data_IF_393433196467
#
_entry.id   IF_393433196467
#
_cell.length_a   1.000
_cell.length_b   1.000
_cell.length_c   1.000
_cell.angle_alpha   90.00
_cell.angle_beta   90.00
_cell.angle_gamma   90.00
#
_symmetry.space_group_name_H-M   'P 1'
#
loop_
_entity.id
_entity.type
_entity.pdbx_description
1 polymer ?
#
# COMPACT_ATOMS: atom_id res chain seq x y z
N UNK A 1 22.25 -18.59 -52.29
CA UNK A 1 22.64 -18.27 -51.25
C UNK A 1 22.03 -17.19 -50.29
N UNK A 2 22.68 -16.24 -50.86
CA UNK A 2 22.30 -14.74 -50.41
C UNK A 2 21.38 -14.32 -49.85
N UNK A 3 19.94 -14.65 -50.83
CA UNK A 3 18.85 -14.09 -50.57
C UNK A 3 17.91 -14.79 -49.42
N UNK A 4 18.39 -16.72 -48.96
CA UNK A 4 18.21 -17.50 -47.98
C UNK A 4 18.53 -16.71 -46.59
N UNK A 5 20.26 -16.30 -46.69
CA UNK A 5 21.09 -15.88 -45.46
C UNK A 5 20.32 -14.37 -45.07
N UNK A 6 19.77 -13.42 -46.40
CA UNK A 6 19.38 -12.03 -45.79
C UNK A 6 17.73 -12.53 -45.05
N UNK A 7 16.96 -13.37 -45.68
CA UNK A 7 15.46 -13.66 -44.85
C UNK A 7 15.62 -14.33 -43.32
N UNK A 8 16.94 -15.50 -43.42
CA UNK A 8 17.34 -15.53 -41.51
C UNK A 8 17.62 -14.69 -40.73
N UNK A 9 18.50 -13.46 -41.16
CA UNK A 9 18.93 -12.39 -40.58
C UNK A 9 17.78 -11.64 -40.28
N UNK A 10 16.37 -11.29 -41.43
CA UNK A 10 15.99 -10.25 -41.15
C UNK A 10 14.48 -11.52 -39.91
N UNK A 11 14.57 -12.29 -39.99
CA UNK A 11 13.97 -13.24 -39.12
C UNK A 11 14.29 -13.20 -37.65
N UNK A 12 15.70 -13.43 -37.89
CA UNK A 12 16.12 -13.30 -36.16
C UNK A 12 16.16 -11.72 -35.97
N UNK A 13 16.48 -10.94 -36.68
CA UNK A 13 16.27 -9.29 -35.58
C UNK A 13 14.94 -8.86 -35.62
N UNK A 14 14.05 -10.16 -36.30
CA UNK A 14 12.47 -9.43 -35.68
C UNK A 14 12.72 -10.47 -34.32
N UNK A 15 12.90 -11.57 -34.52
CA UNK A 15 12.36 -12.50 -32.84
C UNK A 15 13.72 -11.31 -31.96
N UNK A 16 14.60 -11.17 -32.26
CA UNK A 16 15.33 -10.03 -31.24
C UNK A 16 14.43 -9.02 -30.84
N UNK A 17 13.83 -8.06 -31.58
CA UNK A 17 13.03 -7.00 -31.59
C UNK A 17 11.69 -7.24 -31.32
N UNK A 18 11.16 -8.88 -31.02
CA UNK A 18 10.00 -9.23 -30.30
C UNK A 18 10.41 -9.44 -28.75
N UNK A 19 11.30 -9.92 -28.60
CA UNK A 19 12.04 -10.40 -27.03
C UNK A 19 12.84 -9.34 -26.59
N UNK A 20 13.05 -8.24 -27.35
CA UNK A 20 13.82 -6.98 -26.69
C UNK A 20 12.85 -5.90 -26.39
N UNK A 21 10.64 -6.40 -26.79
CA UNK A 21 10.02 -5.59 -25.92
C UNK A 21 9.92 -5.45 -24.80
N UNK A 22 10.30 -4.33 -23.83
CA UNK A 22 10.37 -4.11 -22.75
C UNK A 22 9.63 -5.07 -21.65
N UNK A 23 10.44 -5.23 -20.73
CA UNK A 23 10.00 -5.98 -19.57
C UNK A 23 9.13 -4.79 -18.83
N UNK A 24 7.62 -5.43 -18.60
CA UNK A 24 6.52 -4.55 -18.32
C UNK A 24 7.11 -4.54 -16.73
N UNK A 25 7.68 -3.72 -16.22
CA UNK A 25 7.58 -3.06 -14.88
C UNK A 25 6.71 -2.74 -14.07
N UNK A 26 5.66 -4.15 -13.78
CA UNK A 26 4.67 -3.67 -12.94
C UNK A 26 5.07 -3.01 -11.44
N UNK A 27 4.58 -2.44 -10.80
CA UNK A 27 4.94 -2.22 -9.52
C UNK A 27 4.91 -3.04 -8.97
N UNK A 28 5.69 -3.71 -8.07
CA UNK A 28 5.62 -4.79 -7.25
C UNK A 28 6.22 -4.22 -5.90
N UNK A 29 5.36 -5.12 -4.82
CA UNK A 29 5.60 -4.70 -3.39
C UNK A 29 7.08 -4.69 -2.60
N UNK A 30 7.39 -3.62 -2.58
CA UNK A 30 8.89 -3.06 -1.72
C UNK A 30 8.75 -3.97 -0.53
N UNK A 31 9.92 -4.96 0.31
CA UNK A 31 9.73 -5.21 1.36
C UNK A 31 9.43 -3.75 2.47
N UNK A 32 8.84 -4.25 3.14
CA UNK A 32 7.96 -3.30 4.36
C UNK A 32 7.38 -2.51 3.44
N UNK A 33 6.67 -1.77 2.63
CA UNK A 33 5.95 -1.03 2.22
C UNK A 33 4.31 -1.77 3.46
N UNK A 34 3.97 -0.19 4.17
CA UNK A 34 2.68 -0.19 4.24
C UNK A 34 1.81 0.44 3.40
N UNK A 35 1.99 1.19 2.60
CA UNK A 35 0.93 1.78 1.66
C UNK A 35 0.85 0.97 0.42
N UNK A 36 -0.43 1.76 -0.35
CA UNK A 36 -0.87 1.47 -1.35
C UNK A 36 0.44 1.56 -2.58
N UNK A 37 0.39 0.78 -3.68
CA UNK A 37 1.40 0.57 -4.82
C UNK A 37 1.05 2.16 -5.77
N UNK A 38 2.28 2.68 -6.37
CA UNK A 38 1.94 3.67 -7.06
C UNK A 38 0.69 3.66 -8.06
N UNK A 39 -0.12 4.92 -8.04
CA UNK A 39 -1.24 4.58 -8.99
C UNK A 39 -1.06 5.23 -10.13
N UNK A 40 -1.53 4.31 -11.20
CA UNK A 40 -1.26 4.40 -12.61
C UNK A 40 -2.63 4.39 -12.70
N UNK A 41 -4.02 4.75 -12.60
CA UNK A 41 -5.14 5.00 -13.42
C UNK A 41 -5.71 5.74 -12.30
N UNK A 42 -6.57 7.09 -12.90
CA UNK A 42 -6.97 7.73 -12.02
C UNK A 42 -8.13 7.08 -10.86
N UNK A 43 -8.79 6.25 -11.07
CA UNK A 43 -9.38 5.60 -9.79
C UNK A 43 -8.48 4.90 -9.10
N UNK A 44 -7.41 4.60 -9.12
CA UNK A 44 -6.37 4.40 -7.99
C UNK A 44 -5.88 5.72 -7.33
N UNK A 45 -6.05 6.96 -7.70
CA UNK A 45 -5.65 8.29 -7.03
C UNK A 45 -6.73 8.49 -5.85
N UNK A 46 -8.05 8.23 -6.98
CA UNK A 46 -9.03 8.70 -5.74
C UNK A 46 -9.55 7.83 -4.77
N UNK A 47 -8.95 6.39 -4.56
CA UNK A 47 -8.89 5.47 -3.76
C UNK A 47 -8.42 5.66 -3.05
N UNK A 48 -6.55 5.84 -3.27
CA UNK A 48 -6.04 6.31 -2.00
C UNK A 48 -5.92 7.87 -1.45
N UNK A 49 -6.59 9.11 -2.01
CA UNK A 49 -7.33 10.20 -1.41
C UNK A 49 -8.03 9.89 -0.34
N UNK A 50 -9.03 8.76 -0.99
CA UNK A 50 -9.81 8.84 -0.10
C UNK A 50 -9.80 7.92 1.28
N UNK A 51 -8.71 6.67 1.38
CA UNK A 51 -8.32 6.28 2.10
C UNK A 51 -7.39 7.26 3.19
N UNK A 52 -6.33 7.73 2.66
CA UNK A 52 -5.91 9.37 3.33
C UNK A 52 -6.63 10.16 4.08
N UNK A 53 -8.00 10.49 3.24
CA UNK A 53 -9.05 11.50 4.29
C UNK A 53 -9.58 10.82 5.51
N UNK A 54 -9.81 9.18 4.94
CA UNK A 54 -10.52 8.44 5.94
C UNK A 54 -9.48 8.07 7.40
N UNK A 55 -8.40 8.06 6.85
CA UNK A 55 -7.39 7.62 7.71
C UNK A 55 -7.10 9.11 8.86
N UNK A 56 -7.20 10.25 8.97
CA UNK A 56 -7.26 11.09 9.36
C UNK A 56 -8.00 11.38 10.03
N UNK A 57 -9.22 10.91 10.23
CA UNK A 57 -10.36 10.47 10.89
C UNK A 57 -10.36 9.93 11.72
N UNK A 58 -9.92 8.27 11.39
CA UNK A 58 -10.11 7.23 12.40
C UNK A 58 -8.94 7.16 13.66
N UNK A 59 -7.64 7.41 13.27
CA UNK A 59 -6.44 7.70 13.77
C UNK A 59 -6.23 8.27 15.32
N UNK A 60 -6.82 10.11 15.08
CA UNK A 60 -7.40 11.14 16.50
C UNK A 60 -8.61 9.89 16.83
N UNK A 61 -9.25 9.92 16.35
CA UNK A 61 -10.89 8.86 17.40
C UNK A 61 -10.02 7.91 17.88
N UNK A 62 -9.06 6.56 17.48
CA UNK A 62 -8.82 5.50 18.25
C UNK A 62 -7.89 6.52 19.76
N UNK A 63 -6.71 6.91 18.82
CA UNK A 63 -6.00 7.87 19.70
C UNK A 63 -6.74 8.46 21.00
N UNK A 64 -7.74 8.72 20.81
CA UNK A 64 -8.47 9.56 21.71
C UNK A 64 -9.64 8.30 23.03
N UNK A 65 -10.27 7.22 22.09
CA UNK A 65 -10.48 6.24 22.83
C UNK A 65 -9.21 5.49 23.17
N UNK A 66 -8.09 5.27 23.21
CA UNK A 66 -6.84 4.78 23.63
C UNK A 66 -6.31 5.31 25.11
N UNK A 67 -7.04 6.69 24.85
CA UNK A 67 -6.20 7.67 25.75
C UNK A 67 -6.95 7.48 27.12
N UNK A 68 -8.71 7.16 26.53
CA UNK A 68 -9.74 7.61 27.96
C UNK A 68 -9.45 6.31 28.19
N UNK A 69 -9.34 4.94 27.66
CA UNK A 69 -8.62 3.44 28.17
C UNK A 69 -8.22 3.51 28.99
N UNK A 70 -6.86 4.15 28.94
CA UNK A 70 -5.17 4.17 29.42
C UNK A 70 -5.77 5.33 30.92
N UNK A 71 -6.68 6.39 30.75
CA UNK A 71 -6.77 6.90 31.54
C UNK A 71 -7.63 6.13 32.81
N UNK A 72 -8.71 5.74 32.16
CA UNK A 72 -9.57 4.97 33.58
C UNK A 72 -9.25 3.56 33.69
N UNK A 73 -8.10 2.90 32.58
CA UNK A 73 -7.28 1.74 33.78
C UNK A 73 -6.05 2.48 34.93
N UNK A 74 -5.57 3.57 34.52
CA UNK A 74 -4.59 4.30 35.51
C UNK A 74 -5.46 4.65 36.69
N UNK A 75 -5.91 5.64 36.41
CA UNK A 75 -6.99 6.08 37.45
C UNK A 75 -8.01 5.41 38.32
N UNK A 76 -8.68 4.27 37.84
CA UNK A 76 -10.06 3.69 38.66
C UNK A 76 -9.37 2.31 38.45
N UNK A 77 -7.72 1.58 38.49
CA UNK A 77 -7.51 0.25 39.44
C UNK A 77 -7.75 0.50 40.43
N UNK A 78 -8.17 -0.81 41.38
CA UNK A 78 -8.35 -1.22 42.36
C UNK A 78 -7.31 -0.53 43.63
N UNK A 79 -5.94 -0.55 43.15
CA UNK A 79 -5.01 -0.16 44.11
C UNK A 79 -5.37 1.27 44.56
N UNK A 80 -5.94 2.25 43.37
CA UNK A 80 -6.25 3.69 43.44
C UNK A 80 -7.69 4.24 43.55
N UNK A 81 -8.29 3.21 43.63
CA UNK A 81 -10.12 3.37 43.34
C UNK A 81 -10.77 2.40 44.31
N UNK A 82 -9.96 1.98 45.48
CA UNK A 82 -10.73 0.88 46.19
C UNK A 82 -12.33 0.96 46.69
N UNK A 83 -12.58 2.30 46.45
CA UNK A 83 -14.70 1.95 46.69
C UNK A 83 -15.20 2.44 45.37
N UNK A 84 -15.65 1.79 44.35
CA UNK A 84 -16.11 2.97 43.19
C UNK A 84 -17.25 3.44 43.21
N UNK A 85 -17.23 4.30 42.55
CA UNK A 85 -18.75 5.09 42.66
C UNK A 85 -19.83 4.28 42.21
N UNK A 86 -21.03 4.67 43.09
CA UNK A 86 -22.18 4.30 42.72
C UNK A 86 -23.24 5.01 42.12
N UNK A 87 -23.18 6.09 41.54
CA UNK A 87 -23.94 7.04 41.02
C UNK A 87 -24.15 6.94 39.22
#
# INVERSE_FOLDING_TARGET
MMRAMRKFLASAAAAVAVFAGASAHAAQPQPWEMTFQPAVTDIMRQVTWFEHYTLWFIVPITLFVLFLLAYCILKFRASVNPVPSRT
#
